data_IF_089925325401
#
_entry.id   IF_089925325401
#
_cell.length_a   1.000
_cell.length_b   1.000
_cell.length_c   1.000
_cell.angle_alpha   90.00
_cell.angle_beta   90.00
_cell.angle_gamma   90.00
#
_symmetry.space_group_name_H-M   'P 1'
#
loop_
_entity.id
_entity.type
_entity.pdbx_description
1 polymer ?
#
# COMPACT_ATOMS: atom_id res chain seq x y z
N UNK A 1 8.97 3.63 -16.27
CA UNK A 1 9.62 2.72 -15.38
C UNK A 1 9.14 1.62 -15.10
N UNK A 2 10.14 0.60 -14.43
CA UNK A 2 9.92 -0.56 -13.93
C UNK A 2 8.77 -0.51 -13.47
N UNK A 3 8.43 -0.20 -12.39
CA UNK A 3 7.72 -0.25 -11.28
C UNK A 3 7.43 1.06 -10.50
N UNK A 4 6.17 1.15 -9.79
CA UNK A 4 6.02 2.21 -8.44
C UNK A 4 4.76 1.64 -7.26
N UNK A 5 5.03 2.13 -6.77
CA UNK A 5 3.74 2.08 -5.74
C UNK A 5 3.06 3.55 -5.45
N UNK A 6 1.93 3.99 -5.96
CA UNK A 6 1.56 4.89 -5.23
C UNK A 6 0.63 5.34 -3.91
N UNK A 7 1.05 6.52 -3.50
CA UNK A 7 1.12 6.73 -1.87
C UNK A 7 0.63 8.55 -1.70
N UNK A 8 -0.20 8.18 -0.71
CA UNK A 8 -0.76 9.88 -0.29
C UNK A 8 -1.84 9.45 0.42
N UNK A 9 -2.25 11.39 1.00
CA UNK A 9 -3.29 11.40 2.20
C UNK A 9 -4.53 11.15 1.69
N UNK A 10 -5.84 10.58 2.76
CA UNK A 10 -7.16 10.25 2.26
C UNK A 10 -7.64 11.71 0.83
N UNK A 11 -7.06 12.56 1.37
CA UNK A 11 -7.70 13.92 0.85
C UNK A 11 -7.48 13.68 -0.95
N UNK A 12 -5.64 13.61 -0.84
CA UNK A 12 -5.23 13.47 -2.58
C UNK A 12 -5.32 11.98 -3.31
N UNK A 13 -6.09 10.73 -2.59
CA UNK A 13 -6.57 9.83 -2.85
C UNK A 13 -7.61 9.30 -2.53
N UNK A 14 -8.73 10.32 -2.73
CA UNK A 14 -10.30 9.76 -1.85
C UNK A 14 -10.60 8.16 -2.51
N UNK A 15 -10.05 8.11 -4.05
CA UNK A 15 -11.05 7.07 -3.97
C UNK A 15 -10.00 5.27 -3.97
N UNK A 16 -11.26 4.61 -3.08
CA UNK A 16 -10.94 3.30 -2.97
C UNK A 16 -12.32 2.14 -2.99
N UNK A 17 -11.20 0.88 -3.49
CA UNK A 17 -12.85 0.15 -4.04
C UNK A 17 -13.43 -0.65 -2.73
N UNK A 18 -14.62 -0.74 -3.24
CA UNK A 18 -15.39 -0.93 -1.40
C UNK A 18 -15.66 0.16 -0.54
N UNK A 19 -15.84 1.55 -1.21
CA UNK A 19 -15.54 2.43 -0.18
C UNK A 19 -16.53 2.55 0.91
N UNK A 20 -17.75 1.64 0.48
CA UNK A 20 -19.52 1.47 1.62
C UNK A 20 -19.06 0.87 2.44
N UNK A 21 -18.55 -0.23 2.94
CA UNK A 21 -18.17 -1.22 3.24
C UNK A 21 -16.83 -0.70 4.18
N UNK A 22 -15.94 0.19 3.28
CA UNK A 22 -14.48 0.93 4.17
C UNK A 22 -15.32 1.46 5.02
N UNK A 23 -15.88 2.87 4.64
CA UNK A 23 -16.76 3.57 5.38
C UNK A 23 -17.49 3.11 6.94
N UNK A 24 -18.52 1.95 6.90
CA UNK A 24 -18.84 1.46 7.60
C UNK A 24 -17.87 0.84 8.99
N UNK A 25 -16.76 0.60 9.03
CA UNK A 25 -15.70 0.42 9.28
C UNK A 25 -14.61 1.32 9.86
N UNK A 26 -14.56 2.27 9.60
CA UNK A 26 -13.58 3.25 10.35
C UNK A 26 -14.03 4.08 11.37
N UNK A 27 -12.63 3.74 12.45
CA UNK A 27 -12.73 4.17 13.31
C UNK A 27 -12.12 5.43 13.04
N UNK A 28 -10.92 5.31 12.38
CA UNK A 28 -9.66 6.46 12.50
C UNK A 28 -9.10 6.33 10.84
N UNK A 29 -8.81 7.69 10.45
CA UNK A 29 -8.43 7.31 8.75
C UNK A 29 -6.75 7.51 8.86
N UNK A 30 -6.43 7.02 7.83
CA UNK A 30 -4.74 6.71 7.63
C UNK A 30 -4.40 8.03 7.61
N UNK A 31 -2.72 8.14 7.63
CA UNK A 31 -2.47 9.62 7.66
C UNK A 31 -2.12 9.18 6.03
N UNK A 32 -1.45 8.01 5.60
CA UNK A 32 -1.50 8.10 4.15
C UNK A 32 -2.20 6.43 3.61
N UNK A 33 -2.94 6.52 2.67
CA UNK A 33 -2.82 5.48 1.53
C UNK A 33 -2.09 4.81 0.60
N UNK A 34 -2.38 3.35 0.26
CA UNK A 34 -1.66 3.52 -0.47
C UNK A 34 -2.39 2.38 -1.92
N UNK A 35 -2.89 3.23 -2.90
CA UNK A 35 -4.13 2.94 -3.31
C UNK A 35 -3.46 2.05 -5.37
N UNK A 36 -2.36 1.82 -5.36
CA UNK A 36 -1.82 1.29 -6.57
C UNK A 36 -0.63 1.00 -6.23
N UNK A 37 -0.12 -0.58 -6.92
CA UNK A 37 1.14 -1.25 -7.25
C UNK A 37 1.34 -1.48 -8.44
N UNK A 38 2.36 -0.81 -9.38
CA UNK A 38 2.31 -1.24 -10.87
C UNK A 38 4.01 -2.20 -10.97
N UNK A 39 3.55 -2.95 -11.92
CA UNK A 39 4.80 -3.58 -12.06
C UNK A 39 4.79 -3.98 -13.75
N UNK A 40 5.97 -3.19 -14.08
CA UNK A 40 5.94 -3.85 -15.86
C UNK A 40 5.77 -5.37 -16.25
N UNK A 41 4.97 -5.58 -16.95
CA UNK A 41 4.81 -7.30 -17.49
C UNK A 41 5.95 -7.63 -17.99
N UNK A 42 6.97 -6.93 -18.06
CA UNK A 42 8.79 -8.18 -18.40
C UNK A 42 9.06 -8.34 -17.19
N UNK A 43 8.78 -7.56 -15.88
CA UNK A 43 9.38 -7.64 -14.99
C UNK A 43 8.50 -8.38 -13.87
N UNK A 44 7.37 -8.89 -13.94
CA UNK A 44 6.33 -9.75 -13.00
C UNK A 44 7.29 -10.84 -12.61
N UNK A 45 6.77 -11.36 -11.36
CA UNK A 45 7.21 -12.72 -10.41
C UNK A 45 8.69 -12.36 -10.13
N UNK A 46 9.27 -11.30 -10.16
CA UNK A 46 11.06 -11.03 -9.92
C UNK A 46 11.13 -10.13 -8.05
N UNK A 47 9.71 -10.37 -7.92
CA UNK A 47 9.88 -9.92 -6.02
C UNK A 47 9.95 -8.09 -6.01
N UNK A 48 10.14 -7.48 -7.75
CA UNK A 48 9.74 -6.42 -7.42
C UNK A 48 8.55 -5.20 -6.84
N UNK A 49 7.58 -6.18 -6.61
CA UNK A 49 6.53 -5.18 -6.15
C UNK A 49 7.08 -4.97 -4.17
N UNK A 50 7.37 -5.67 -3.83
CA UNK A 50 8.09 -6.08 -2.42
C UNK A 50 8.86 -4.54 -2.34
N UNK A 51 9.94 -4.69 -3.34
CA UNK A 51 10.91 -3.26 -3.27
C UNK A 51 10.15 -1.52 -3.74
N UNK A 52 9.50 -1.90 -4.88
CA UNK A 52 8.00 -0.94 -5.08
C UNK A 52 7.12 -0.50 -4.00
N UNK A 53 6.91 -1.36 -3.21
CA UNK A 53 5.90 -1.26 -1.55
C UNK A 53 7.05 -0.68 -0.52
N UNK A 54 8.78 -1.26 -0.34
CA UNK A 54 9.00 -0.70 0.73
C UNK A 54 9.60 1.04 0.18
N UNK A 55 10.17 1.06 -1.19
CA UNK A 55 10.19 2.52 -1.36
C UNK A 55 9.48 3.45 -0.78
N UNK A 56 7.99 3.17 -1.40
CA UNK A 56 6.91 4.74 -0.62
C UNK A 56 6.94 4.10 0.90
N UNK A 57 7.30 3.34 1.73
CA UNK A 57 7.10 3.55 3.07
C UNK A 57 8.03 3.84 3.60
N UNK A 58 9.64 3.93 2.85
CA UNK A 58 10.41 4.28 3.30
C UNK A 58 10.54 6.01 2.97
N UNK A 59 9.82 6.33 1.90
CA UNK A 59 9.66 8.49 1.69
C UNK A 59 8.53 8.50 2.53
N UNK A 60 7.23 7.81 3.27
CA UNK A 60 6.56 8.08 3.45
C UNK A 60 7.18 8.11 5.26
N UNK A 61 8.18 7.44 5.85
CA UNK A 61 8.93 7.39 7.01
C UNK A 61 9.73 8.61 6.84
N UNK A 62 10.22 9.63 5.73
CA UNK A 62 11.21 10.21 5.46
C UNK A 62 10.20 11.54 5.74
N UNK A 63 9.11 11.16 5.34
CA UNK A 63 8.09 12.72 4.75
C UNK A 63 7.31 12.86 6.71
N UNK A 64 8.00 12.14 7.39
CA UNK A 64 7.45 12.62 9.03
C UNK A 64 6.40 11.20 9.14
N UNK A 65 6.16 10.08 8.88
CA UNK A 65 5.86 9.09 9.31
C UNK A 65 4.37 8.89 9.31
N UNK A 66 3.64 8.05 10.13
CA UNK A 66 2.04 7.92 10.18
C UNK A 66 1.86 6.44 10.16
N UNK A 67 0.27 6.60 9.97
CA UNK A 67 -0.61 5.42 9.93
C UNK A 67 -0.65 5.29 8.39
N UNK A 68 -0.55 4.32 8.06
CA UNK A 68 -0.27 4.04 6.42
C UNK A 68 -1.44 2.91 6.14
N UNK A 69 -2.01 2.85 5.36
CA UNK A 69 -3.20 1.86 5.04
C UNK A 69 -3.42 0.97 3.70
N UNK A 70 -3.08 -0.22 3.01
CA UNK A 70 -3.16 -0.39 2.08
C UNK A 70 -4.75 -1.14 1.89
N UNK A 71 -4.38 -1.81 0.57
CA UNK A 71 -6.23 -2.16 0.18
C UNK A 71 -5.61 -3.68 -0.64
N UNK A 72 -5.09 -4.38 -0.28
CA UNK A 72 -4.40 -5.55 -1.10
C UNK A 72 -5.66 -6.46 -1.61
N UNK A 73 -6.06 -7.89 -1.87
CA UNK A 73 -6.52 -8.59 -2.79
C UNK A 73 -6.23 -9.69 -0.92
N UNK A 74 -7.28 -10.51 -0.76
CA UNK A 74 -6.89 -11.33 0.25
C UNK A 74 -6.69 -12.84 -0.73
N UNK A 75 -5.61 -13.73 -1.30
CA UNK A 75 -6.09 -15.08 -1.33
C UNK A 75 -5.12 -15.85 -0.96
N UNK A 76 -5.76 -16.14 0.46
CA UNK A 76 -5.66 -17.32 1.61
C UNK A 76 -6.33 -18.55 0.69
N UNK A 77 -8.03 -18.08 0.37
CA UNK A 77 -8.82 -19.25 0.27
C UNK A 77 -8.46 -19.72 -0.85
N UNK A 78 -6.69 -20.47 -1.63
CA UNK A 78 -6.35 -20.62 -2.97
C UNK A 78 -7.12 -20.08 -4.03
N UNK A 79 -8.18 -18.98 -3.88
CA UNK A 79 -8.56 -18.72 -5.29
C UNK A 79 -7.49 -17.96 -6.11
N UNK A 80 -7.61 -18.13 -7.12
CA UNK A 80 -6.27 -17.45 -8.48
C UNK A 80 -7.24 -16.33 -8.24
N UNK A 81 -6.72 -14.97 -8.57
CA UNK A 81 -7.26 -13.82 -8.74
C UNK A 81 -6.11 -13.57 -10.04
N UNK A 82 -7.55 -12.81 -10.78
CA UNK A 82 -6.43 -12.89 -12.51
C UNK A 82 -5.47 -11.43 -11.83
N UNK A 83 -4.23 -11.53 -12.51
CA UNK A 83 -3.03 -10.58 -12.58
C UNK A 83 -3.76 -9.50 -13.14
N UNK A 84 -5.16 -8.92 -13.55
CA UNK A 84 -5.42 -7.34 -13.76
C UNK A 84 -6.31 -6.99 -12.32
N UNK A 85 -5.86 -7.81 -11.30
CA UNK A 85 -7.08 -7.49 -9.97
C UNK A 85 -6.58 -7.24 -8.93
N UNK A 86 -4.87 -7.65 -9.10
CA UNK A 86 -4.02 -7.28 -8.08
C UNK A 86 -3.14 -6.00 -8.22
N UNK A 87 -3.57 -4.91 -8.82
CA UNK A 87 -3.23 -3.41 -8.90
C UNK A 87 -2.94 -2.74 -7.54
N UNK A 88 -4.17 -3.77 -6.27
CA UNK A 88 -3.16 -3.09 -4.80
C UNK A 88 -2.32 -4.63 -4.23
N UNK A 89 -1.82 -5.41 -4.97
CA UNK A 89 -1.12 -6.69 -4.24
C UNK A 89 -1.88 -7.33 -3.62
N UNK A 90 -1.65 -7.91 -2.78
CA UNK A 90 -1.58 -9.20 -2.07
C UNK A 90 -1.43 -9.05 -0.93
N UNK A 91 -2.31 -9.57 0.16
CA UNK A 91 -2.34 -9.86 1.51
C UNK A 91 -1.07 -10.48 1.92
N UNK A 92 -0.40 -10.76 1.57
CA UNK A 92 0.86 -11.27 1.92
C UNK A 92 2.07 -10.74 1.49
N UNK A 93 2.02 -9.87 0.41
CA UNK A 93 2.99 -8.99 0.49
C UNK A 93 3.20 -7.66 1.39
N UNK A 94 1.92 -7.10 1.89
CA UNK A 94 1.90 -6.21 3.00
C UNK A 94 2.22 -7.34 3.87
N UNK A 95 1.73 -8.36 4.44
CA UNK A 95 2.37 -8.68 5.64
C UNK A 95 3.86 -8.89 5.43
N UNK A 96 4.26 -9.12 4.32
CA UNK A 96 5.76 -9.46 4.23
C UNK A 96 6.64 -7.85 4.54
N UNK A 97 5.92 -7.12 4.21
CA UNK A 97 5.93 -5.87 4.71
C UNK A 97 5.67 -4.83 5.96
N UNK A 98 5.31 -5.89 6.68
CA UNK A 98 5.09 -5.66 8.33
C UNK A 98 3.59 -4.54 8.75
N UNK A 99 2.90 -4.64 7.82
CA UNK A 99 1.51 -4.55 7.73
C UNK A 99 0.73 -5.76 8.37
N UNK A 100 -0.39 -5.46 9.60
CA UNK A 100 -1.35 -6.07 9.85
C UNK A 100 -2.57 -6.16 9.51
N UNK A 101 -3.29 -7.39 9.26
CA UNK A 101 -4.61 -7.49 9.01
C UNK A 101 -5.17 -6.44 9.72
N UNK A 102 -6.90 -5.52 9.14
CA UNK A 102 -7.68 -4.77 10.35
C UNK A 102 -8.90 -5.58 10.11
N UNK A 103 -9.50 -5.62 8.58
CA UNK A 103 -10.90 -5.77 8.57
C UNK A 103 -10.80 -6.38 6.71
N UNK A 104 -11.55 -7.14 6.88
CA UNK A 104 -12.02 -7.50 5.44
C UNK A 104 -13.10 -5.98 5.00
N UNK A 105 -12.99 -5.76 3.46
CA UNK A 105 -13.65 -5.15 3.06
C UNK A 105 -14.25 -4.98 1.12
N UNK A 106 -15.76 -6.28 1.66
CA UNK A 106 -16.01 -6.64 0.13
C UNK A 106 -15.63 -8.22 0.39
N UNK A 107 -15.87 -9.03 -0.87
CA UNK A 107 -15.33 -10.30 -0.71
C UNK A 107 -13.99 -10.61 -0.66
N UNK A 108 -13.31 -9.76 -1.28
CA UNK A 108 -11.95 -10.26 -1.23
C UNK A 108 -10.73 -9.09 -1.27
N UNK A 109 -11.38 -8.48 -0.61
CA UNK A 109 -9.74 -7.07 -0.34
C UNK A 109 -10.25 -7.02 1.11
N UNK A 110 -9.27 -6.34 1.50
CA UNK A 110 -8.52 -6.22 3.23
C UNK A 110 -8.18 -5.05 3.39
N UNK A 111 -8.26 -4.46 4.35
CA UNK A 111 -7.98 -3.43 4.80
C UNK A 111 -6.56 -3.69 5.81
N UNK A 112 -5.38 -3.34 5.25
CA UNK A 112 -3.85 -3.72 6.04
C UNK A 112 -3.32 -1.97 6.81
N UNK A 113 -2.68 -2.55 7.60
CA UNK A 113 -2.48 -1.34 8.43
C UNK A 113 -1.03 -1.43 8.71
N UNK A 114 -0.13 0.21 8.98
CA UNK A 114 1.31 -0.33 9.46
C UNK A 114 1.26 1.54 10.00
N UNK A 115 1.71 1.65 11.25
CA UNK A 115 2.82 2.68 11.52
C UNK A 115 4.31 2.76 11.62
N UNK A 116 4.61 4.02 11.13
CA UNK A 116 5.96 4.10 11.07
C UNK A 116 6.38 5.29 11.57
N UNK A 117 7.55 4.96 11.98
CA UNK A 117 8.49 5.74 12.85
C UNK A 117 8.70 7.67 11.74
N UNK A 118 8.85 8.24 12.13
CA UNK A 118 9.28 9.41 11.28
C UNK A 118 11.11 8.80 11.01
N UNK A 119 11.58 9.02 9.75
CA UNK A 119 12.95 9.20 9.89
C UNK A 119 13.91 10.19 9.99
N UNK A 120 14.06 10.37 10.81
CA UNK A 120 15.39 11.34 11.61
C UNK A 120 16.55 11.57 11.06
N UNK A 121 16.84 10.90 9.95
CA UNK A 121 17.83 11.28 8.91
C UNK A 121 18.21 12.40 8.64
N UNK A 122 19.39 12.28 8.01
CA UNK A 122 19.48 13.78 6.95
C UNK A 122 18.35 14.06 6.03
N UNK A 123 18.17 15.16 6.01
CA UNK A 123 16.91 15.34 4.78
C UNK A 123 18.23 15.44 3.17
N UNK A 124 17.69 14.15 2.10
CA UNK A 124 18.16 14.40 1.10
C UNK A 124 19.08 15.60 0.79
N UNK A 125 20.46 15.65 -0.28
CA UNK A 125 20.78 16.91 -0.41
C UNK A 125 19.54 16.92 -1.68
N UNK A 126 19.17 18.51 -1.04
CA UNK A 126 18.60 18.92 -2.19
C UNK A 126 19.73 19.63 -3.80
N UNK A 127 19.32 18.83 -4.63
CA UNK A 127 20.16 19.06 -5.60
C UNK A 127 20.39 20.35 -6.03
N UNK A 128 21.92 21.39 -5.77
CA UNK A 128 21.73 22.47 -5.95
C UNK A 128 21.16 22.74 -7.59
N UNK A 129 20.53 23.76 -7.40
CA UNK A 129 20.05 24.19 -9.20
C UNK A 129 21.32 25.05 -9.34
#
# INVERSE_FOLDING_TARGET
AVAWCEFGTPEELPNIHHRKEYEAGVERLPDYRLTCIFIDKAYRRKGISAIALHGALDLIAQAGGGIVEGYPQDTSDGKRVGASFLYNGTRSLYEGAGFTHQRRKGKNHTVMRRTLAPDLGPPFPQSAT
#
